data_IF_110016546419
#
_entry.id   IF_110016546419
#
_cell.length_a   1.000
_cell.length_b   1.000
_cell.length_c   1.000
_cell.angle_alpha   90.00
_cell.angle_beta   90.00
_cell.angle_gamma   90.00
#
_symmetry.space_group_name_H-M   'P 1'
#
loop_
_entity.id
_entity.type
_entity.pdbx_description
1 polymer ?
#
# COMPACT_ATOMS: atom_id res chain seq x y z
N UNK A 1 14.35 2.69 8.43
CA UNK A 1 13.28 1.68 7.99
C UNK A 1 12.16 2.51 6.76
N UNK A 2 11.45 1.39 6.19
CA UNK A 2 10.16 1.64 5.13
C UNK A 2 9.76 0.82 5.03
N UNK A 3 8.15 1.10 5.87
CA UNK A 3 6.86 -0.14 5.71
C UNK A 3 5.92 0.61 4.82
N UNK A 4 6.27 -0.80 4.14
CA UNK A 4 5.13 -0.31 2.78
C UNK A 4 3.88 -1.00 3.35
N UNK A 5 2.47 -0.62 3.24
CA UNK A 5 1.11 -0.98 3.54
C UNK A 5 0.18 -1.34 1.93
N UNK A 6 -0.29 -1.97 2.37
CA UNK A 6 -1.37 -2.63 1.25
C UNK A 6 -1.56 -1.58 0.70
N UNK A 7 -2.75 -0.92 -0.27
CA UNK A 7 -3.83 -0.60 -0.70
C UNK A 7 -5.02 -0.73 -0.17
N UNK A 8 -5.86 0.35 -0.15
CA UNK A 8 -7.22 -0.41 0.38
C UNK A 8 -7.72 -0.11 -1.33
N UNK A 9 -9.38 -0.78 -1.50
CA UNK A 9 -10.19 -0.83 -2.40
C UNK A 9 -11.00 0.41 -2.41
N UNK A 10 -11.30 1.05 -1.30
CA UNK A 10 -11.79 2.05 -1.32
C UNK A 10 -10.85 3.03 -0.50
N UNK A 11 -11.17 4.52 -1.74
CA UNK A 11 -10.70 5.57 -1.01
C UNK A 11 -11.72 7.03 -0.73
N UNK A 12 -10.96 7.74 -0.21
CA UNK A 12 -11.64 9.06 0.44
C UNK A 12 -12.11 9.61 -1.05
N UNK A 13 -12.80 10.33 -1.09
CA UNK A 13 -13.51 11.23 -2.02
C UNK A 13 -12.95 13.06 -2.02
N UNK A 14 -12.85 13.98 -2.97
CA UNK A 14 -12.06 15.05 -2.58
C UNK A 14 -10.66 15.00 -2.59
N UNK A 15 -10.55 16.28 -2.10
CA UNK A 15 -9.04 16.44 -2.05
C UNK A 15 -9.01 17.79 -2.34
N UNK A 16 -7.87 18.67 -1.83
CA UNK A 16 -8.17 20.56 -1.73
C UNK A 16 -6.37 21.21 -2.18
N UNK A 17 -5.97 19.71 -2.69
CA UNK A 17 -4.25 20.35 -3.17
C UNK A 17 -4.67 20.41 -4.94
N UNK A 18 -3.56 20.67 -5.43
CA UNK A 18 -3.44 20.89 -7.48
C UNK A 18 -3.80 19.29 -7.43
N UNK A 19 -3.99 19.82 -8.83
CA UNK A 19 -4.23 18.11 -10.33
C UNK A 19 -2.60 17.50 -9.70
N UNK A 20 -2.38 16.28 -10.31
CA UNK A 20 -1.27 15.30 -10.03
C UNK A 20 -0.26 15.91 -10.92
N UNK A 21 0.75 15.81 -10.09
CA UNK A 21 2.39 16.64 -10.75
C UNK A 21 3.00 14.97 -10.98
N UNK A 22 3.04 14.32 -11.99
CA UNK A 22 3.85 13.42 -11.79
C UNK A 22 5.25 12.99 -11.57
N UNK A 23 5.85 14.37 -12.08
CA UNK A 23 6.95 14.93 -11.57
C UNK A 23 7.62 14.97 -9.62
N UNK A 24 6.22 15.68 -9.49
CA UNK A 24 6.21 15.61 -7.87
C UNK A 24 6.12 14.43 -6.88
N UNK A 25 5.81 13.33 -7.61
CA UNK A 25 5.80 11.69 -7.01
C UNK A 25 7.03 11.53 -6.49
N UNK A 26 6.98 10.96 -5.42
CA UNK A 26 8.02 10.18 -5.01
C UNK A 26 8.25 8.98 -6.00
N UNK A 27 9.73 8.24 -5.94
CA UNK A 27 9.87 6.90 -6.92
C UNK A 27 10.01 7.29 -8.31
N UNK A 28 10.41 8.44 -9.27
CA UNK A 28 10.07 9.21 -10.55
C UNK A 28 10.38 7.92 -11.29
N UNK A 29 11.16 6.89 -11.54
CA UNK A 29 11.23 5.73 -12.20
C UNK A 29 10.63 5.09 -12.51
N UNK A 30 9.21 5.45 -11.23
CA UNK A 30 7.97 5.00 -11.68
C UNK A 30 7.06 4.99 -12.82
N UNK A 31 7.58 6.42 -12.57
CA UNK A 31 6.66 7.28 -14.02
C UNK A 31 6.20 6.86 -15.13
N UNK A 32 7.08 6.35 -15.92
CA UNK A 32 6.74 5.54 -17.57
C UNK A 32 5.87 4.72 -17.19
N UNK A 33 5.77 3.60 -16.49
CA UNK A 33 4.28 2.70 -16.11
C UNK A 33 3.41 3.26 -15.48
N UNK A 34 3.65 4.15 -14.54
CA UNK A 34 2.58 5.05 -13.55
C UNK A 34 1.85 5.66 -15.05
N UNK A 35 2.25 6.24 -15.79
CA UNK A 35 1.59 7.18 -17.10
C UNK A 35 0.72 5.79 -17.90
N UNK A 36 1.64 5.30 -18.71
CA UNK A 36 1.29 3.95 -19.40
C UNK A 36 -0.29 3.61 -19.12
N UNK A 37 -0.15 3.37 -17.78
CA UNK A 37 -1.56 2.59 -16.95
C UNK A 37 -2.46 3.36 -16.77
N UNK A 38 -2.25 4.81 -16.07
CA UNK A 38 -2.95 6.14 -16.31
C UNK A 38 -3.63 6.42 -17.27
N UNK A 39 -2.87 6.46 -18.28
CA UNK A 39 -3.40 6.75 -19.92
C UNK A 39 -4.65 6.11 -20.50
N UNK A 40 -4.31 4.59 -19.94
CA UNK A 40 -5.32 3.12 -20.93
C UNK A 40 -6.32 3.60 -19.95
N UNK A 41 -6.46 3.00 -18.09
CA UNK A 41 -7.22 3.62 -17.78
C UNK A 41 -8.40 4.89 -17.75
N UNK A 42 -8.12 6.01 -18.23
CA UNK A 42 -9.26 7.20 -18.34
C UNK A 42 -9.19 7.40 -19.51
N UNK A 43 -8.64 6.19 -20.49
CA UNK A 43 -9.36 5.95 -22.34
C UNK A 43 -10.14 5.22 -22.10
N UNK A 44 -10.50 4.40 -21.41
CA UNK A 44 -12.18 3.57 -21.06
C UNK A 44 -13.30 4.66 -21.12
N UNK A 45 -13.89 4.11 -22.12
CA UNK A 45 -15.28 4.82 -21.42
C UNK A 45 -16.03 3.67 -20.41
N UNK A 46 -16.93 4.30 -19.49
CA UNK A 46 -17.52 4.15 -18.32
C UNK A 46 -18.03 2.86 -18.01
N UNK A 47 -18.64 2.60 -19.32
CA UNK A 47 -19.18 1.40 -19.10
C UNK A 47 -18.72 -0.19 -20.15
N UNK A 48 -17.31 0.36 -20.31
CA UNK A 48 -16.08 -0.70 -20.61
C UNK A 48 -14.93 -0.77 -19.20
N UNK A 49 -15.32 0.08 -18.20
CA UNK A 49 -14.72 0.41 -17.05
C UNK A 49 -15.41 -0.78 -16.26
N UNK A 50 -16.41 -0.41 -15.79
CA UNK A 50 -16.83 -1.25 -14.97
C UNK A 50 -16.88 -2.42 -15.44
N UNK A 51 -17.02 -3.05 -16.49
CA UNK A 51 -16.11 -4.58 -17.00
C UNK A 51 -14.86 -5.06 -16.67
N UNK A 52 -14.20 -4.15 -17.02
CA UNK A 52 -12.71 -4.34 -17.07
C UNK A 52 -12.08 -4.47 -15.30
N UNK A 53 -12.81 -3.54 -14.22
CA UNK A 53 -12.58 -3.26 -13.03
C UNK A 53 -13.37 -4.33 -12.55
N UNK A 54 -14.78 -4.93 -12.70
CA UNK A 54 -15.09 -5.98 -12.15
C UNK A 54 -16.15 -5.25 -11.26
N UNK A 55 -16.70 -4.11 -11.23
CA UNK A 55 -17.69 -3.45 -10.35
C UNK A 55 -18.58 -3.22 -10.66
N UNK A 56 -19.70 -2.96 -9.69
CA UNK A 56 -21.13 -2.69 -10.17
C UNK A 56 -21.56 -1.73 -10.36
N UNK A 57 -22.57 -1.62 -11.59
CA UNK A 57 -22.69 -0.34 -11.81
C UNK A 57 -23.54 0.48 -10.61
N UNK A 58 -23.63 0.32 -9.12
CA UNK A 58 -23.69 1.08 -8.14
C UNK A 58 -22.17 2.49 -7.96
N UNK A 59 -21.01 1.75 -8.62
CA UNK A 59 -19.50 1.78 -8.60
C UNK A 59 -19.09 2.75 -9.64
N UNK A 60 -20.61 3.72 -10.44
CA UNK A 60 -19.97 4.43 -11.74
C UNK A 60 -19.35 5.58 -11.71
N UNK A 61 -19.13 6.01 -10.28
CA UNK A 61 -18.85 7.12 -9.66
C UNK A 61 -17.05 6.93 -10.21
N UNK A 62 -16.80 5.41 -9.57
CA UNK A 62 -15.71 5.10 -9.69
C UNK A 62 -14.80 4.78 -10.67
N UNK A 63 -15.65 4.25 -11.46
CA UNK A 63 -15.38 4.58 -12.93
C UNK A 63 -15.56 5.73 -13.85
N UNK A 64 -15.98 6.64 -14.06
CA UNK A 64 -16.19 7.96 -13.92
C UNK A 64 -14.76 8.75 -13.47
N UNK A 65 -14.29 8.69 -12.39
CA UNK A 65 -13.09 9.08 -11.55
C UNK A 65 -11.75 9.11 -12.11
N UNK A 66 -11.45 8.17 -12.57
CA UNK A 66 -10.31 7.42 -13.56
C UNK A 66 -10.30 8.28 -15.08
N UNK A 67 -11.06 9.11 -15.88
CA UNK A 67 -11.02 9.55 -16.57
C UNK A 67 -10.91 10.98 -16.44
N UNK A 68 -10.84 11.60 -15.30
CA UNK A 68 -10.60 12.76 -14.90
C UNK A 68 -9.23 12.86 -13.67
N UNK A 69 -8.68 11.66 -13.91
CA UNK A 69 -7.78 11.38 -12.98
C UNK A 69 -6.71 12.22 -12.96
N UNK A 70 -5.81 12.78 -13.87
CA UNK A 70 -4.75 13.92 -14.23
C UNK A 70 -5.26 15.45 -14.00
N UNK A 71 -6.61 15.82 -14.11
CA UNK A 71 -7.16 16.97 -13.54
C UNK A 71 -8.06 17.00 -12.29
N UNK A 72 -8.11 16.04 -11.49
CA UNK A 72 -8.78 15.87 -10.76
C UNK A 72 -8.07 16.23 -9.34
N UNK A 73 -8.62 17.27 -8.01
CA UNK A 73 -8.02 17.46 -6.65
C UNK A 73 -7.56 16.31 -6.49
N UNK A 74 -5.86 16.20 -5.47
CA UNK A 74 -5.44 15.51 -4.91
C UNK A 74 -5.19 15.64 -3.40
N UNK A 75 -4.83 14.28 -2.71
CA UNK A 75 -4.54 15.14 -1.28
C UNK A 75 -3.52 13.51 -0.97
N UNK A 76 -2.95 14.25 0.41
CA UNK A 76 -1.76 12.99 0.50
C UNK A 76 -2.06 11.22 0.37
N UNK A 77 -1.42 10.45 -0.41
CA UNK A 77 -1.71 8.89 0.04
C UNK A 77 -2.09 8.53 1.15
N UNK A 78 -1.49 8.88 2.25
CA UNK A 78 -2.09 7.55 3.27
C UNK A 78 -3.46 8.31 3.50
N UNK A 79 -3.80 9.26 3.79
CA UNK A 79 -5.31 10.15 3.48
C UNK A 79 -6.06 9.59 3.09
N UNK A 80 -5.70 9.54 1.16
CA UNK A 80 -6.68 8.58 0.42
C UNK A 80 -6.92 7.31 0.61
N UNK A 81 -6.38 6.02 0.73
CA UNK A 81 -6.66 5.20 1.11
C UNK A 81 -7.45 4.98 2.51
N UNK A 82 -8.15 4.17 2.60
CA UNK A 82 -9.18 4.36 3.77
C UNK A 82 -9.63 2.62 4.12
N UNK A 83 -10.46 2.86 5.28
CA UNK A 83 -10.60 0.89 5.65
C UNK A 83 -9.95 0.53 6.74
N UNK A 84 -10.01 -0.32 7.23
CA UNK A 84 -10.11 -1.10 8.76
C UNK A 84 -8.40 -0.72 8.97
N UNK A 85 -7.22 -0.95 8.06
CA UNK A 85 -5.58 -0.98 8.23
C UNK A 85 -5.64 0.53 8.61
N UNK A 86 -5.97 1.87 7.20
CA UNK A 86 -5.86 3.13 7.91
C UNK A 86 -6.41 3.73 8.80
N UNK A 87 -7.69 3.34 9.35
CA UNK A 87 -8.73 3.81 10.52
C UNK A 87 -7.78 3.47 11.64
N UNK A 88 -7.24 2.16 11.87
CA UNK A 88 -6.02 1.18 12.87
C UNK A 88 -4.83 2.12 12.85
N UNK A 89 -4.09 2.48 11.65
CA UNK A 89 -3.19 3.32 11.87
C UNK A 89 -3.84 4.47 12.00
N UNK A 90 -4.49 5.21 12.31
CA UNK A 90 -5.07 6.66 12.31
C UNK A 90 -4.13 7.45 11.82
N UNK A 91 -3.90 7.60 10.81
CA UNK A 91 -2.64 8.73 9.56
C UNK A 91 -2.75 10.28 9.84
N UNK A 92 -4.04 10.44 10.57
CA UNK A 92 -4.79 11.99 10.68
C UNK A 92 -3.38 12.53 11.67
N UNK A 93 -3.13 11.69 13.12
CA UNK A 93 -2.31 11.88 13.98
C UNK A 93 -1.31 11.71 14.08
N UNK A 94 -0.49 11.34 12.74
CA UNK A 94 1.22 10.91 12.41
C UNK A 94 1.79 12.12 12.61
N UNK A 95 2.46 12.72 12.82
CA UNK A 95 3.66 13.76 12.86
C UNK A 95 4.61 13.47 11.36
N UNK A 96 4.91 14.47 11.15
CA UNK A 96 5.82 14.58 9.95
C UNK A 96 7.07 13.31 9.67
N UNK A 97 7.50 13.71 10.62
CA UNK A 97 9.04 12.23 10.81
C UNK A 97 8.16 10.81 10.91
N UNK A 98 7.03 10.51 11.37
CA UNK A 98 6.17 9.18 11.53
C UNK A 98 6.13 9.14 10.24
N UNK A 99 5.33 9.54 9.18
CA UNK A 99 5.03 9.60 8.07
C UNK A 99 5.77 9.20 6.92
N UNK A 100 7.28 9.61 7.20
CA UNK A 100 8.50 9.65 6.20
C UNK A 100 8.66 8.31 6.28
N UNK A 101 8.32 7.48 7.37
CA UNK A 101 8.63 5.44 7.51
C UNK A 101 7.46 5.04 6.25
N UNK A 102 6.82 5.70 5.97
CA UNK A 102 5.19 5.06 5.48
C UNK A 102 5.32 5.41 3.89
N UNK A 103 5.10 3.87 3.49
CA UNK A 103 4.65 4.33 1.60
C UNK A 103 3.33 2.82 1.64
N UNK A 104 2.77 3.50 0.32
CA UNK A 104 1.72 2.44 -0.11
C UNK A 104 2.44 1.86 -1.60
N UNK A 105 2.00 0.32 -1.98
CA UNK A 105 2.48 -0.25 -2.53
C UNK A 105 1.02 -0.76 -3.34
N UNK A 106 0.52 0.18 -4.26
CA UNK A 106 -0.75 -0.03 -5.17
C UNK A 106 -0.80 -0.69 -6.63
N UNK A 107 -1.54 -0.28 -7.35
CA UNK A 107 -1.78 -1.05 -8.62
C UNK A 107 -1.80 -0.05 -9.76
N UNK A 108 -2.10 1.56 -9.50
CA UNK A 108 -1.61 2.52 -10.16
C UNK A 108 -0.36 3.48 -10.60
N UNK A 109 0.15 3.61 -9.15
CA UNK A 109 1.17 4.16 -8.69
C UNK A 109 2.58 3.46 -8.02
N UNK A 110 2.22 2.23 -8.03
CA UNK A 110 3.18 1.01 -7.94
C UNK A 110 3.92 0.99 -6.37
N UNK A 111 4.52 2.61 -6.12
CA UNK A 111 4.81 2.75 -5.00
C UNK A 111 4.37 4.49 -4.81
N UNK A 112 4.21 4.60 -3.57
CA UNK A 112 4.16 6.32 -3.12
C UNK A 112 4.25 6.36 -1.73
N UNK A 113 4.90 7.41 -1.39
CA UNK A 113 5.07 7.97 0.07
C UNK A 113 4.01 8.17 0.72
N UNK A 114 4.13 8.62 1.47
CA UNK A 114 2.89 8.57 2.56
C UNK A 114 2.17 10.33 2.53
N UNK A 115 2.92 10.80 1.66
CA UNK A 115 2.44 12.28 1.80
C UNK A 115 2.24 12.41 0.41
N UNK A 116 2.95 11.72 -0.86
CA UNK A 116 2.20 12.16 -2.66
C UNK A 116 1.13 12.47 -2.67
N UNK A 117 0.96 13.44 -3.35
CA UNK A 117 -0.53 13.91 -3.94
C UNK A 117 -1.05 12.92 -4.92
N UNK A 118 -1.89 12.31 -4.44
CA UNK A 118 -2.56 11.78 -5.77
C UNK A 118 -4.37 11.69 -5.42
N UNK A 119 -5.00 11.72 -6.78
CA UNK A 119 -6.19 11.52 -6.82
C UNK A 119 -7.10 10.34 -6.86
N UNK A 120 -8.27 10.58 -7.00
CA UNK A 120 -9.15 9.52 -6.29
C UNK A 120 -8.99 8.70 -7.48
N UNK A 121 -9.03 7.46 -7.34
CA UNK A 121 -9.08 6.47 -8.33
C UNK A 121 -9.07 5.02 -8.17
N UNK A 122 -9.67 4.46 -9.11
CA UNK A 122 -10.31 2.65 -9.19
C UNK A 122 -9.53 1.88 -9.73
N UNK A 123 -8.86 0.76 -9.16
CA UNK A 123 -7.96 0.53 -9.93
C UNK A 123 -7.22 -0.71 -9.15
N UNK A 124 -7.67 -2.12 -9.20
CA UNK A 124 -7.07 -3.23 -8.12
C UNK A 124 -6.12 -4.35 -8.80
N UNK A 125 -4.92 -4.82 -7.98
CA UNK A 125 -3.93 -5.44 -8.49
C UNK A 125 -3.99 -6.75 -9.48
N UNK A 126 -5.60 -7.16 -9.11
CA UNK A 126 -5.73 -8.29 -10.59
C UNK A 126 -6.33 -7.80 -11.43
N UNK A 127 -6.49 -6.39 -11.98
CA UNK A 127 -7.30 -5.66 -12.92
C UNK A 127 -6.18 -6.19 -14.38
N UNK A 128 -6.71 -6.76 -15.48
CA UNK A 128 -6.14 -6.28 -16.66
C UNK A 128 -6.79 -5.48 -17.63
N UNK A 129 -5.33 -4.78 -18.02
CA UNK A 129 -6.18 -3.13 -19.14
C UNK A 129 -5.46 -3.92 -20.15
N UNK A 130 -6.02 -3.64 -21.32
CA UNK A 130 -5.88 -3.71 -22.44
C UNK A 130 -5.31 -5.68 -23.13
N UNK A 131 -5.84 -6.43 -22.26
CA UNK A 131 -5.15 -7.82 -22.00
C UNK A 131 -4.54 -7.53 -21.15
N UNK A 132 -3.31 -7.54 -20.89
CA UNK A 132 -2.42 -7.19 -20.15
C UNK A 132 -2.33 -7.14 -18.80
N UNK A 133 -1.88 -8.05 -17.56
CA UNK A 133 -1.94 -7.89 -16.16
C UNK A 133 -1.06 -6.76 -15.92
N UNK A 134 -1.56 -6.19 -14.47
CA UNK A 134 -1.01 -4.93 -13.95
C UNK A 134 0.91 -5.66 -13.61
N UNK A 135 0.47 -7.11 -13.37
CA UNK A 135 2.29 -7.49 -13.32
C UNK A 135 3.30 -7.96 -14.54
N UNK A 136 2.78 -8.17 -15.24
CA UNK A 136 3.29 -7.99 -16.69
C UNK A 136 3.64 -6.50 -17.13
N UNK A 137 3.14 -5.33 -16.85
CA UNK A 137 2.87 -3.84 -17.41
C UNK A 137 4.31 -3.32 -16.20
N UNK A 138 4.04 -3.94 -14.77
CA UNK A 138 4.92 -3.26 -13.87
C UNK A 138 6.33 -3.88 -14.03
N UNK A 139 6.50 -5.05 -14.74
CA UNK A 139 7.87 -6.02 -14.90
C UNK A 139 8.68 -6.20 -13.88
N UNK A 140 9.95 -5.38 -13.74
CA UNK A 140 10.61 -5.33 -12.69
C UNK A 140 10.83 -4.37 -11.78
N UNK A 141 10.29 -3.28 -12.41
CA UNK A 141 10.20 -1.61 -11.77
C UNK A 141 10.14 -1.37 -10.57
N UNK A 142 9.40 -1.78 -9.97
CA UNK A 142 8.82 -1.79 -8.25
C UNK A 142 9.81 -2.53 -7.96
N UNK A 143 10.10 -4.19 -8.21
CA UNK A 143 11.52 -4.77 -7.66
C UNK A 143 12.79 -3.89 -7.39
N UNK A 144 13.33 -3.26 -8.24
CA UNK A 144 14.20 -2.90 -8.85
C UNK A 144 14.43 -1.53 -7.71
N UNK A 145 13.20 -0.67 -7.91
CA UNK A 145 12.92 0.41 -6.87
C UNK A 145 13.10 -0.21 -5.31
N UNK A 146 12.58 -1.06 -4.89
CA UNK A 146 12.49 -1.96 -3.65
C UNK A 146 13.79 -2.06 -3.49
N UNK A 147 14.27 -2.75 -4.14
CA UNK A 147 16.05 -3.21 -4.07
C UNK A 147 16.98 -2.42 -3.70
N UNK A 148 16.77 -0.89 -4.42
CA UNK A 148 17.64 0.20 -4.40
C UNK A 148 17.86 0.84 -3.23
N UNK A 149 16.09 0.60 -2.09
CA UNK A 149 15.37 1.28 -1.41
C UNK A 149 16.34 0.24 -0.03
N UNK A 150 16.33 -1.14 -0.48
CA UNK A 150 16.80 -1.92 0.76
C UNK A 150 18.09 -2.44 1.12
N UNK A 151 18.91 -1.55 0.27
CA UNK A 151 20.74 -1.33 0.29
C UNK A 151 21.16 -0.67 1.69
N UNK A 152 19.85 0.52 1.45
CA UNK A 152 19.91 1.67 2.57
C UNK A 152 19.30 1.46 3.98
N UNK A 153 18.36 0.53 3.74
CA UNK A 153 17.13 0.66 4.94
C UNK A 153 16.46 -0.62 5.52
N UNK A 154 15.99 -0.84 6.47
CA UNK A 154 14.56 -1.93 6.30
C UNK A 154 14.26 -1.87 5.71
N UNK A 155 13.31 -3.13 4.63
CA UNK A 155 12.03 -2.64 4.47
C UNK A 155 10.96 -3.25 5.09
N UNK A 156 9.81 -3.07 5.39
CA UNK A 156 9.08 -4.45 6.03
C UNK A 156 7.41 -3.84 4.76
N UNK A 157 7.46 -5.08 4.24
CA UNK A 157 6.39 -5.18 3.45
C UNK A 157 5.13 -5.93 3.93
N UNK A 158 4.03 -4.79 4.32
CA UNK A 158 2.83 -5.25 4.55
C UNK A 158 1.77 -5.98 3.33
N UNK A 159 2.26 -5.78 2.29
CA UNK A 159 0.96 -5.89 0.84
C UNK A 159 0.42 -7.31 1.12
N UNK A 160 -0.13 -7.35 0.88
CA UNK A 160 -0.92 -8.73 0.53
C UNK A 160 -0.82 -9.44 -0.89
N UNK A 161 -0.46 -10.56 -1.13
CA UNK A 161 -0.40 -11.46 -2.19
C UNK A 161 -0.25 -10.96 -3.98
N UNK A 162 -1.26 -10.64 -3.53
CA UNK A 162 -1.96 -9.80 -5.27
C UNK A 162 -1.13 -8.73 -5.41
N UNK A 163 -1.02 -7.70 -4.43
CA UNK A 163 -0.13 -6.13 -4.77
C UNK A 163 1.83 -6.81 -4.05
N UNK A 164 2.20 -7.89 -3.54
CA UNK A 164 3.37 -8.41 -3.60
C UNK A 164 3.68 -8.63 -5.04
N UNK A 165 2.65 -9.39 -5.72
CA UNK A 165 3.03 -9.99 -7.05
C UNK A 165 3.81 -8.50 -8.21
N UNK A 166 3.11 -7.61 -7.63
CA UNK A 166 3.60 -6.42 -9.11
C UNK A 166 4.57 -5.96 -9.04
N UNK A 167 5.50 -6.26 -7.76
CA UNK A 167 7.14 -6.13 -7.55
C UNK A 167 7.22 -6.46 -6.13
N UNK A 168 8.17 -8.02 -6.65
CA UNK A 168 8.75 -8.46 -5.09
C UNK A 168 10.04 -8.23 -5.09
N UNK A 169 10.46 -7.99 -3.19
CA UNK A 169 11.71 -8.15 -2.93
C UNK A 169 11.57 -8.86 -1.78
N UNK A 170 12.29 -10.10 -2.30
CA UNK A 170 12.58 -11.29 -1.44
C UNK A 170 13.63 -11.14 0.47
N UNK A 171 14.31 -10.34 -0.04
CA UNK A 171 14.97 -9.66 1.15
C UNK A 171 14.13 -9.03 2.09
N UNK A 172 12.89 -8.58 1.88
CA UNK A 172 12.02 -7.79 2.67
C UNK A 172 11.55 -8.98 3.80
N UNK A 173 11.45 -7.86 4.95
CA UNK A 173 10.78 -8.36 6.03
C UNK A 173 9.25 -8.79 5.72
N UNK A 174 8.45 -9.45 6.35
CA UNK A 174 7.18 -9.44 5.98
C UNK A 174 6.47 -9.58 7.18
N UNK A 175 4.86 -9.00 7.17
CA UNK A 175 4.19 -9.54 8.11
C UNK A 175 3.00 -10.46 8.48
N UNK A 176 3.05 -11.36 8.95
CA UNK A 176 1.89 -12.12 9.13
C UNK A 176 1.26 -12.34 10.58
N UNK A 177 -0.16 -11.99 10.70
CA UNK A 177 -0.77 -12.19 12.22
C UNK A 177 -1.67 -13.62 12.07
N UNK A 178 -1.36 -14.27 13.45
CA UNK A 178 -1.82 -15.76 13.68
C UNK A 178 -2.85 -15.39 14.94
N UNK A 179 -4.05 -15.99 15.01
CA UNK A 179 -4.85 -16.21 16.38
C UNK A 179 -4.57 -17.80 16.97
N UNK A 180 -4.42 -17.99 18.37
CA UNK A 180 -4.22 -18.93 18.94
C UNK A 180 -5.98 -19.50 19.31
N UNK A 181 -5.99 -20.53 18.54
CA UNK A 181 -7.16 -21.23 18.79
C UNK A 181 -7.07 -22.12 20.35
N UNK A 182 -8.11 -22.60 20.74
CA UNK A 182 -8.56 -22.90 21.95
C UNK A 182 -7.46 -24.67 22.04
N UNK A 183 -7.36 -25.23 21.18
CA UNK A 183 -6.60 -26.15 21.16
C UNK A 183 -5.07 -26.16 21.03
N UNK A 184 -4.93 -25.03 20.76
CA UNK A 184 -3.76 -24.32 21.14
C UNK A 184 -3.10 -24.22 19.67
N UNK A 185 -3.59 -24.75 18.96
CA UNK A 185 -3.10 -24.68 17.07
C UNK A 185 -2.81 -23.10 16.89
N UNK A 186 -2.30 -22.42 15.51
CA UNK A 186 -2.32 -21.16 14.69
C UNK A 186 -2.73 -21.35 13.96
N UNK A 187 -3.97 -20.50 13.62
CA UNK A 187 -4.47 -20.03 12.44
C UNK A 187 -3.92 -18.40 11.74
N UNK A 188 -4.06 -18.38 10.74
CA UNK A 188 -3.57 -17.21 10.19
C UNK A 188 -4.82 -16.17 9.63
N UNK A 189 -4.87 -15.19 10.56
CA UNK A 189 -5.59 -14.48 10.47
C UNK A 189 -6.81 -13.63 9.24
N UNK A 190 -7.80 -14.00 8.55
CA UNK A 190 -7.95 -13.32 7.36
C UNK A 190 -8.85 -12.10 7.45
N UNK A 191 -9.56 -12.06 8.36
CA UNK A 191 -10.74 -10.60 8.17
C UNK A 191 -9.66 -9.66 9.26
N UNK A 192 -9.45 -9.69 10.53
CA UNK A 192 -8.55 -9.03 11.29
C UNK A 192 -6.90 -8.85 11.06
N UNK A 193 -6.35 -9.14 10.21
CA UNK A 193 -5.07 -8.91 9.95
C UNK A 193 -4.79 -7.23 9.32
N UNK A 194 -5.75 -6.93 8.96
CA UNK A 194 -5.51 -5.44 8.19
C UNK A 194 -5.79 -4.26 9.39
N UNK A 195 -6.29 -4.68 10.63
CA UNK A 195 -6.44 -3.94 11.54
C UNK A 195 -5.07 -4.10 12.23
N UNK A 196 -4.91 -5.27 12.95
CA UNK A 196 -3.51 -5.52 13.68
C UNK A 196 -2.05 -5.13 12.70
N UNK A 197 -2.25 -5.05 11.24
CA UNK A 197 -1.27 -4.15 10.66
C UNK A 197 -1.26 -2.61 10.45
N UNK A 198 -2.25 -2.47 10.67
CA UNK A 198 -2.35 -0.45 10.79
C UNK A 198 -1.41 -0.52 12.38
N UNK A 199 -2.47 -0.99 13.23
CA UNK A 199 -1.78 -0.76 14.44
C UNK A 199 -0.01 -0.97 14.54
N UNK A 200 0.22 -2.00 13.95
CA UNK A 200 1.80 -2.60 14.38
C UNK A 200 2.65 -1.40 12.88
N UNK A 201 1.99 -0.83 12.43
CA UNK A 201 2.51 0.54 11.47
C UNK A 201 2.84 1.56 11.51
N UNK A 202 1.79 1.66 12.73
CA UNK A 202 1.30 3.08 13.43
C UNK A 202 2.62 2.86 14.64
N UNK A 203 2.74 1.73 15.58
CA UNK A 203 3.50 1.50 16.46
C UNK A 203 5.33 2.08 16.25
N UNK A 204 5.48 0.95 14.74
CA UNK A 204 6.69 1.34 14.51
C UNK A 204 6.75 2.74 13.64
N UNK A 205 5.97 2.98 13.00
CA UNK A 205 6.47 4.44 12.21
C UNK A 205 6.69 5.84 13.44
N UNK A 206 6.29 5.25 14.44
CA UNK A 206 6.23 6.64 15.68
C UNK A 206 7.93 6.54 16.42
N UNK A 207 8.29 5.15 16.30
CA UNK A 207 9.90 5.04 16.64
C UNK A 207 10.80 4.52 15.60
N UNK A 208 10.66 5.01 14.05
CA UNK A 208 11.02 4.77 13.21
C UNK A 208 12.27 4.73 13.02
N UNK A 209 12.96 6.21 13.77
CA UNK A 209 14.57 6.42 14.11
C UNK A 209 15.54 5.31 14.36
N UNK A 210 14.78 4.78 15.54
CA UNK A 210 15.01 3.50 16.21
C UNK A 210 15.16 2.16 15.75
N UNK A 211 14.05 1.81 14.68
CA UNK A 211 14.12 0.73 13.52
C UNK A 211 14.67 0.45 12.59
N UNK A 212 16.40 -0.21 12.39
CA UNK A 212 17.11 -0.36 11.82
C UNK A 212 17.39 -2.29 11.59
N UNK A 213 16.37 -3.06 12.04
CA UNK A 213 16.28 -4.58 11.72
C UNK A 213 15.10 -4.84 12.17
N UNK A 214 14.82 -6.68 11.61
CA UNK A 214 13.27 -6.69 12.17
C UNK A 214 13.35 -6.93 13.67
N UNK A 215 14.46 -7.17 14.48
CA UNK A 215 14.51 -7.72 15.71
C UNK A 215 14.26 -5.87 16.33
N UNK A 216 14.69 -5.36 15.88
CA UNK A 216 14.58 -3.58 16.67
C UNK A 216 13.10 -3.58 16.16
N UNK A 217 12.10 -3.73 15.43
CA UNK A 217 10.92 -4.00 14.99
C UNK A 217 9.90 -4.99 16.08
N UNK A 218 10.44 -6.13 16.19
CA UNK A 218 10.20 -6.64 17.08
C UNK A 218 9.71 -6.36 18.70
N UNK A 219 11.13 -5.45 19.40
CA UNK A 219 11.35 -5.71 20.27
C UNK A 219 10.12 -3.90 20.54
N UNK A 220 10.28 -2.66 19.70
CA UNK A 220 9.10 -1.99 19.67
C UNK A 220 7.77 -2.30 19.72
N UNK A 221 7.68 -3.37 19.25
CA UNK A 221 6.03 -3.93 18.81
C UNK A 221 5.41 -4.67 20.37
N UNK A 222 6.95 -5.20 20.94
CA UNK A 222 6.62 -5.95 22.05
C UNK A 222 6.29 -4.88 23.42
N UNK A 223 7.16 -3.87 23.04
CA UNK A 223 6.93 -3.26 24.40
C UNK A 223 5.51 -2.19 24.33
N UNK A 224 5.14 -1.74 23.08
CA UNK A 224 3.93 -1.39 22.75
C UNK A 224 2.72 -2.68 23.02
N UNK A 225 3.12 -3.62 23.51
CA UNK A 225 1.97 -4.61 24.23
C UNK A 225 1.40 -5.65 23.14
N UNK A 226 2.31 -6.04 21.89
CA UNK A 226 2.14 -6.83 20.82
C UNK A 226 2.96 -7.75 21.30
N UNK A 227 1.90 -9.28 21.24
CA UNK A 227 2.80 -10.41 20.86
C UNK A 227 3.39 -10.69 19.64
N UNK A 228 4.90 -10.85 19.59
CA UNK A 228 5.75 -11.10 18.16
C UNK A 228 6.42 -12.25 18.01
N UNK A 229 6.66 -12.67 17.25
CA UNK A 229 7.77 -13.34 17.21
C UNK A 229 8.00 -13.40 15.52
N UNK A 230 9.61 -14.03 15.85
CA UNK A 230 10.03 -13.84 14.77
C UNK A 230 10.57 -15.38 14.11
N UNK A 231 10.33 -15.57 12.25
CA UNK A 231 10.13 -16.77 12.21
C UNK A 231 11.02 -16.59 10.48
N UNK A 232 12.17 -16.39 10.78
CA UNK A 232 13.49 -15.98 9.34
C UNK A 232 12.94 -14.60 9.13
N UNK A 233 12.79 -14.10 7.90
CA UNK A 233 12.61 -12.91 7.85
C UNK A 233 11.12 -12.47 7.92
N UNK A 234 10.02 -13.53 8.62
CA UNK A 234 8.86 -12.39 8.79
C UNK A 234 8.50 -12.38 10.50
N UNK A 235 7.88 -11.82 10.70
CA UNK A 235 7.16 -10.82 11.91
C UNK A 235 5.74 -11.30 12.40
N UNK A 236 5.91 -12.06 13.10
CA UNK A 236 4.26 -13.16 13.28
C UNK A 236 3.48 -12.18 14.74
N UNK A 237 2.49 -11.53 14.78
CA UNK A 237 1.65 -10.99 15.51
C UNK A 237 0.97 -12.23 15.86
N UNK A 238 0.80 -12.51 17.10
CA UNK A 238 0.05 -13.35 17.67
C UNK A 238 -1.04 -13.08 18.53
N UNK A 239 -2.18 -13.08 18.41
CA UNK A 239 -3.26 -12.53 18.94
C UNK A 239 -4.10 -13.83 19.61
#
# INVERSE_FOLDING_TARGET
>A
MLIILPPSETKAHGGNSAPLDWNALSFPKLNPVRREIAAELAALDVDEALKVLKISEKLRGEAESNRVLESSPTMPALERFTGVLYDALDAPTLDADAREFLAVGDALFGLVRADDLIPHYRLSGGTKLGGRTLKSRWGSAISDELRALAREQLIIDMRSGTYQQLGKLKEAATVRVESVQEDGSRKVVSHFNKHYKGELARVLALQGESVSSLEDAAHIAQEAGMNTEMRGSELVLVI
#
